data_IF_520658621986
#
_entry.id   IF_520658621986
#
_cell.length_a   1.000
_cell.length_b   1.000
_cell.length_c   1.000
_cell.angle_alpha   90.00
_cell.angle_beta   90.00
_cell.angle_gamma   90.00
#
_symmetry.space_group_name_H-M   'P 1'
#
loop_
_entity.id
_entity.type
_entity.pdbx_description
1 polymer ?
#
# COMPACT_ATOMS: atom_id res chain seq x y z
N UNK A 1 5.34 8.98 -8.06
CA UNK A 1 6.45 9.03 -7.93
C UNK A 1 6.67 10.36 -7.50
N UNK A 2 6.18 11.58 -7.76
CA UNK A 2 6.48 12.96 -7.29
C UNK A 2 5.31 13.29 -6.26
N UNK A 3 4.32 12.40 -5.43
CA UNK A 3 3.20 12.19 -4.46
C UNK A 3 4.37 12.25 -3.06
N UNK A 4 5.28 11.41 -2.90
CA UNK A 4 5.84 10.78 -2.05
C UNK A 4 7.27 11.93 -1.40
N UNK A 5 7.78 12.32 -2.54
CA UNK A 5 8.81 13.43 -2.41
C UNK A 5 8.54 14.49 -1.85
N UNK A 6 7.37 15.15 -2.00
CA UNK A 6 6.68 16.50 -1.56
C UNK A 6 6.44 16.27 -0.61
N UNK A 7 5.29 15.16 0.12
CA UNK A 7 4.57 14.88 1.45
C UNK A 7 5.65 14.60 2.62
N UNK A 8 6.74 14.08 2.40
CA UNK A 8 7.58 13.85 3.83
C UNK A 8 8.58 15.15 3.81
N UNK A 9 8.73 15.98 3.02
CA UNK A 9 9.83 17.26 3.67
C UNK A 9 8.64 18.01 4.03
N UNK A 10 7.40 18.38 3.76
CA UNK A 10 6.31 18.88 4.16
C UNK A 10 5.90 18.74 5.68
N UNK A 11 5.97 17.53 6.04
CA UNK A 11 5.64 16.41 7.31
C UNK A 11 7.05 16.94 8.45
N UNK A 12 8.04 16.48 7.84
CA UNK A 12 9.33 17.04 8.68
C UNK A 12 9.45 18.55 9.15
N UNK A 13 8.85 19.65 8.08
CA UNK A 13 8.80 20.86 8.17
C UNK A 13 7.68 21.17 9.36
N UNK A 14 6.62 21.07 9.22
CA UNK A 14 5.58 20.90 10.18
C UNK A 14 5.56 20.56 11.26
N UNK A 15 6.67 19.71 11.34
CA UNK A 15 6.62 18.46 12.53
C UNK A 15 5.95 17.48 12.89
N UNK A 16 5.18 17.30 12.09
CA UNK A 16 4.34 16.24 11.98
C UNK A 16 4.54 14.72 11.89
N UNK A 17 4.41 13.67 12.41
CA UNK A 17 5.03 12.37 12.40
C UNK A 17 3.85 11.68 11.27
N UNK A 18 4.48 11.48 9.90
CA UNK A 18 3.61 10.22 9.45
C UNK A 18 3.27 9.09 9.39
N UNK A 19 2.41 8.39 9.40
CA UNK A 19 1.86 6.72 10.04
C UNK A 19 1.96 6.46 8.56
N UNK A 20 2.48 5.81 7.90
CA UNK A 20 2.23 5.06 6.60
C UNK A 20 1.50 3.60 6.59
N UNK A 21 0.31 3.69 5.77
CA UNK A 21 -0.39 2.43 6.02
C UNK A 21 -0.96 2.42 4.98
N UNK A 22 -2.29 1.48 4.57
CA UNK A 22 -2.92 0.89 3.65
C UNK A 22 -3.93 0.09 4.06
N UNK A 23 -5.09 1.11 3.51
CA UNK A 23 -6.76 0.03 3.35
C UNK A 23 -6.53 -1.32 2.16
N UNK A 24 -6.69 -2.19 2.72
CA UNK A 24 -6.51 -3.15 1.89
C UNK A 24 -7.56 -4.35 1.86
N UNK A 25 -7.73 -4.78 0.36
CA UNK A 25 -9.13 -5.81 0.27
C UNK A 25 -8.72 -7.43 1.00
N UNK A 26 -9.26 -7.77 1.80
CA UNK A 26 -9.37 -9.32 1.84
C UNK A 26 -10.09 -10.28 1.04
N UNK A 27 -9.74 -10.89 0.37
CA UNK A 27 -10.61 -11.92 -0.41
C UNK A 27 -11.28 -12.80 1.04
N UNK A 28 -12.35 -13.25 0.45
CA UNK A 28 -13.49 -14.05 1.18
C UNK A 28 -13.21 -15.42 1.80
N UNK A 29 -12.61 -16.13 0.98
CA UNK A 29 -11.97 -17.27 0.38
C UNK A 29 -10.21 -16.77 0.54
N UNK A 30 -9.60 -18.02 -0.81
CA UNK A 30 -8.14 -17.60 -1.28
C UNK A 30 -8.14 -16.24 -2.55
N UNK A 31 -6.92 -15.20 -2.42
CA UNK A 31 -6.90 -14.33 -3.39
C UNK A 31 -6.85 -14.88 -4.56
N UNK A 32 -6.90 -16.33 -5.27
CA UNK A 32 -7.10 -16.17 -6.28
C UNK A 32 -8.24 -16.88 -7.07
N UNK A 33 -9.49 -17.30 -5.96
CA UNK A 33 -10.70 -17.48 -6.28
C UNK A 33 -11.28 -16.57 -6.80
N UNK A 34 -12.50 -16.73 -7.92
CA UNK A 34 -12.53 -15.86 -8.90
C UNK A 34 -14.49 -16.50 -9.23
N UNK A 35 -15.08 -16.70 -8.62
CA UNK A 35 -16.22 -17.19 -8.23
C UNK A 35 -17.15 -15.92 -8.18
N UNK A 36 -18.03 -15.20 -8.48
CA UNK A 36 -18.68 -14.13 -8.41
C UNK A 36 -19.64 -14.32 -7.68
N UNK A 37 -20.40 -14.98 -6.82
CA UNK A 37 -20.98 -15.48 -6.02
C UNK A 37 -20.44 -15.38 -4.67
N UNK A 38 -19.53 -15.60 -4.79
CA UNK A 38 -18.71 -16.03 -3.54
C UNK A 38 -17.84 -15.06 -2.70
N UNK A 39 -17.24 -14.35 -4.21
CA UNK A 39 -16.07 -14.04 -3.94
C UNK A 39 -15.85 -12.30 -4.78
N UNK A 40 -16.92 -12.11 -4.97
CA UNK A 40 -17.05 -10.24 -5.12
C UNK A 40 -16.58 -9.47 -4.21
N UNK A 41 -17.88 -9.82 -3.11
CA UNK A 41 -17.59 -10.01 -1.82
C UNK A 41 -16.11 -9.63 -1.38
N UNK A 42 -15.70 -8.37 -0.48
CA UNK A 42 -14.42 -8.03 -0.22
C UNK A 42 -14.64 -7.67 1.01
N UNK A 43 -13.51 -8.04 1.88
CA UNK A 43 -13.65 -7.12 3.49
C UNK A 43 -12.93 -5.98 3.47
N UNK A 44 -12.46 -5.32 3.95
CA UNK A 44 -11.83 -4.05 4.35
C UNK A 44 -10.93 -4.21 5.85
N UNK A 45 -9.79 -3.75 5.45
CA UNK A 45 -8.67 -3.88 6.80
C UNK A 45 -7.66 -3.10 6.51
N UNK A 46 -7.74 -2.38 7.43
CA UNK A 46 -6.56 -1.15 7.66
C UNK A 46 -5.30 -1.77 8.47
N UNK A 47 -4.12 -1.63 7.10
CA UNK A 47 -2.67 -2.09 7.93
C UNK A 47 -1.96 -0.76 8.28
N UNK A 48 -1.09 -0.93 9.21
CA UNK A 48 -0.29 0.55 9.41
C UNK A 48 1.27 -0.17 10.04
N UNK A 49 2.36 0.46 9.31
CA UNK A 49 3.51 0.32 9.68
C UNK A 49 4.33 0.71 10.58
N UNK A 50 4.80 -0.02 11.58
CA UNK A 50 5.36 -0.40 12.74
C UNK A 50 6.53 0.29 12.31
N UNK A 51 7.21 -0.26 11.54
CA UNK A 51 8.92 -0.21 11.06
C UNK A 51 9.10 -0.63 9.76
N UNK A 52 10.51 -0.72 9.05
CA UNK A 52 10.80 -1.01 7.99
C UNK A 52 10.12 -2.18 7.70
N UNK A 53 10.60 -2.89 8.93
CA UNK A 53 9.88 -4.41 7.88
C UNK A 53 8.33 -4.51 7.55
N UNK A 54 7.36 -4.07 8.48
CA UNK A 54 6.15 -3.82 8.27
C UNK A 54 5.99 -3.10 6.71
N UNK A 55 7.05 -2.36 7.06
CA UNK A 55 6.48 -1.43 5.52
C UNK A 55 7.05 -2.48 4.00
N UNK A 56 7.65 -2.98 4.30
CA UNK A 56 8.21 -3.84 3.13
C UNK A 56 7.29 -4.88 2.86
N UNK A 57 6.85 -5.70 4.20
CA UNK A 57 5.86 -6.52 4.04
C UNK A 57 4.52 -5.81 3.36
N UNK A 58 4.12 -4.78 3.88
CA UNK A 58 2.87 -3.98 3.24
C UNK A 58 3.40 -4.29 1.73
N UNK A 59 3.89 -3.22 0.85
CA UNK A 59 4.81 -3.49 -0.54
C UNK A 59 4.46 -4.68 -1.19
N UNK A 60 5.01 -5.50 -0.01
CA UNK A 60 4.81 -7.13 -0.99
C UNK A 60 3.47 -7.23 -0.92
N UNK A 61 2.29 -7.32 0.45
CA UNK A 61 0.93 -7.43 0.01
C UNK A 61 0.07 -6.82 -0.78
N UNK A 62 0.69 -5.51 -0.54
CA UNK A 62 -0.33 -4.77 -2.51
C UNK A 62 0.02 -5.27 -3.15
N UNK A 63 1.45 -5.44 -3.63
CA UNK A 63 2.35 -6.13 -5.15
C UNK A 63 1.21 -7.80 -5.48
N UNK A 64 1.44 -8.33 -4.50
CA UNK A 64 0.75 -9.52 -4.59
C UNK A 64 -0.64 -9.55 -4.70
N UNK A 65 -1.62 -8.57 -3.97
CA UNK A 65 -2.89 -8.25 -4.46
C UNK A 65 -3.30 -7.82 -5.69
N UNK A 66 -2.25 -7.15 -6.17
CA UNK A 66 -2.43 -7.35 -8.02
C UNK A 66 -2.10 -8.03 -9.25
N UNK A 67 -0.91 -8.66 -8.59
CA UNK A 67 -0.34 -9.53 -9.26
C UNK A 67 -0.93 -10.83 -9.72
N UNK A 68 -1.79 -11.12 -7.84
CA UNK A 68 -1.87 -12.79 -7.98
C UNK A 68 -3.94 -12.68 -7.87
N UNK A 69 -4.17 -11.59 -6.79
CA UNK A 69 -5.48 -11.66 -6.38
C UNK A 69 -6.21 -10.84 -7.00
N UNK A 70 -5.94 -9.99 -8.13
CA UNK A 70 -7.02 -9.06 -8.95
C UNK A 70 -8.14 -9.65 -9.47
N UNK A 71 -8.93 -9.17 -8.45
CA UNK A 71 -10.45 -10.19 -8.72
C UNK A 71 -11.51 -8.70 -8.64
N UNK A 72 -12.19 -7.96 -9.90
CA UNK A 72 -12.60 -6.77 -9.03
C UNK A 72 -11.69 -5.73 -9.10
N UNK A 73 -11.07 -5.84 -7.95
CA UNK A 73 -10.29 -5.23 -7.37
C UNK A 73 -9.20 -5.92 -6.79
N UNK A 74 -7.77 -5.04 -6.28
CA UNK A 74 -6.81 -6.11 -5.38
C UNK A 74 -7.02 -6.73 -4.35
N UNK A 75 -6.70 -7.84 -4.56
CA UNK A 75 -7.24 -8.35 -2.96
C UNK A 75 -5.99 -9.12 -2.24
N UNK A 76 -5.75 -9.37 -1.19
CA UNK A 76 -5.36 -10.74 -0.16
C UNK A 76 -5.79 -11.21 0.37
N UNK A 77 -5.02 -12.40 1.06
CA UNK A 77 -6.06 -13.37 1.65
C UNK A 77 -5.24 -13.52 3.04
N UNK A 78 -5.79 -14.14 3.99
CA UNK A 78 -5.50 -14.12 5.48
C UNK A 78 -4.32 -15.45 5.21
N UNK A 79 -4.28 -16.24 4.78
CA UNK A 79 -2.70 -16.85 3.77
C UNK A 79 -1.49 -16.37 4.20
N UNK A 80 -1.64 -14.99 2.92
CA UNK A 80 -0.85 -14.35 2.63
C UNK A 80 -0.25 -13.31 4.03
N UNK A 81 -1.35 -13.22 4.66
CA UNK A 81 -1.43 -12.15 5.77
C UNK A 81 -0.89 -13.27 7.10
N UNK A 82 -0.51 -14.28 7.16
CA UNK A 82 0.30 -15.08 8.27
C UNK A 82 1.24 -15.15 7.91
N UNK A 83 2.19 -14.88 6.52
CA UNK A 83 3.36 -14.90 6.38
C UNK A 83 4.36 -13.40 6.72
N UNK A 84 3.49 -12.34 6.01
CA UNK A 84 3.79 -11.20 5.91
C UNK A 84 2.65 -10.17 7.21
N UNK A 85 2.79 -10.79 8.37
CA UNK A 85 2.09 -9.84 9.15
C UNK A 85 3.36 -9.39 10.14
N UNK A 86 4.29 -9.56 10.05
CA UNK A 86 5.53 -8.78 11.21
C UNK A 86 5.72 -7.26 10.64
N UNK A 87 5.84 -6.81 11.41
CA UNK A 87 5.78 -5.25 11.79
C UNK A 87 4.99 -4.41 10.84
N UNK A 88 3.56 -4.97 11.27
CA UNK A 88 2.22 -4.00 10.84
C UNK A 88 1.01 -4.59 12.18
N UNK A 89 0.24 -3.67 12.20
CA UNK A 89 -0.59 -2.80 13.11
C UNK A 89 -1.75 -3.35 12.01
N UNK A 90 -2.72 -3.79 12.54
CA UNK A 90 -4.43 -4.27 12.12
C UNK A 90 -5.23 -3.29 12.51
N UNK A 91 -6.13 -2.80 11.87
CA UNK A 91 -7.32 -2.02 12.53
C UNK A 91 -8.76 -3.09 11.91
N UNK A 92 -9.97 -2.77 12.41
CA UNK A 92 -11.16 -3.83 11.90
C UNK A 92 -11.85 -3.46 10.86
N UNK A 93 -11.13 -2.17 10.38
CA UNK A 93 -11.68 -1.11 9.57
C UNK A 93 -13.69 -0.80 9.86
N UNK A 94 -13.91 -0.52 8.25
CA UNK A 94 -15.32 0.16 8.60
C UNK A 94 -16.35 -0.60 9.20
N UNK A 95 -17.47 -0.21 8.08
CA UNK A 95 -18.68 -1.17 7.95
C UNK A 95 -18.24 -2.47 6.92
N UNK A 96 -17.58 -2.30 6.33
CA UNK A 96 -17.20 -2.98 4.96
C UNK A 96 -15.91 -4.08 5.99
N UNK A 97 -15.70 -3.98 7.12
CA UNK A 97 -14.74 -4.95 7.29
C UNK A 97 -15.26 -6.36 7.74
N UNK A 98 -14.72 -7.56 7.67
CA UNK A 98 -15.17 -8.42 8.15
C UNK A 98 -15.79 -9.01 9.42
N UNK A 99 -15.13 -8.54 10.84
CA UNK A 99 -15.76 -8.35 11.77
C UNK A 99 -17.61 -7.29 11.89
N UNK A 100 -17.03 -6.36 11.22
CA UNK A 100 -18.75 -5.39 11.22
C UNK A 100 -19.92 -6.27 10.09
N UNK A 101 -19.07 -6.89 9.34
CA UNK A 101 -20.01 -7.64 8.22
C UNK A 101 -21.03 -8.45 9.18
N UNK A 102 -20.18 -9.53 9.43
CA UNK A 102 -20.27 -10.31 10.53
C UNK A 102 -21.58 -10.04 11.17
N UNK A 103 -21.69 -9.08 12.05
CA UNK A 103 -22.45 -8.52 12.96
C UNK A 103 -23.93 -7.93 12.65
N UNK A 104 -23.54 -7.33 11.39
CA UNK A 104 -24.46 -7.02 10.83
C UNK A 104 -25.60 -7.95 10.01
N UNK A 105 -24.39 -9.19 9.99
CA UNK A 105 -25.44 -10.34 9.56
C UNK A 105 -26.02 -10.75 10.54
N UNK A 106 -25.69 -10.67 11.59
CA UNK A 106 -26.56 -11.23 13.43
C UNK A 106 -25.23 -12.93 13.62
N UNK A 107 -24.71 -12.61 12.79
CA UNK A 107 -23.01 -13.45 13.38
C UNK A 107 -22.17 -13.40 14.37
N UNK A 108 -22.34 -12.96 15.65
CA UNK A 108 -21.83 -12.55 16.47
C UNK A 108 -20.85 -13.48 16.94
N UNK A 109 -20.88 -14.66 16.67
CA UNK A 109 -19.71 -16.16 17.17
C UNK A 109 -18.32 -16.05 15.63
N UNK A 110 -19.24 -15.64 14.67
CA UNK A 110 -18.60 -15.46 13.69
C UNK A 110 -17.32 -14.48 13.64
N UNK A 111 -18.18 -13.56 14.01
CA UNK A 111 -17.49 -11.86 14.05
C UNK A 111 -16.23 -12.34 15.21
N UNK A 112 -16.79 -12.63 16.18
CA UNK A 112 -16.11 -12.52 17.36
C UNK A 112 -14.26 -13.95 16.97
N UNK A 113 -14.60 -14.82 16.10
CA UNK A 113 -13.70 -15.77 16.03
C UNK A 113 -12.84 -15.33 14.82
N UNK A 114 -13.34 -14.63 13.45
CA UNK A 114 -12.51 -13.35 12.97
C UNK A 114 -11.59 -12.88 13.69
N UNK A 115 -12.17 -11.87 15.03
CA UNK A 115 -11.35 -10.93 16.00
C UNK A 115 -10.44 -11.63 16.31
N UNK A 116 -10.34 -12.79 16.39
CA UNK A 116 -9.06 -13.74 17.51
C UNK A 116 -8.64 -14.07 16.40
N UNK A 117 -8.91 -14.65 15.44
CA UNK A 117 -7.94 -14.98 14.18
C UNK A 117 -6.74 -13.87 13.61
N UNK A 118 -7.59 -12.50 13.79
CA UNK A 118 -7.10 -11.05 13.94
C UNK A 118 -5.48 -11.41 14.72
N UNK A 119 -6.12 -10.82 15.92
CA UNK A 119 -5.37 -10.65 17.37
C UNK A 119 -4.27 -12.14 16.94
N UNK A 120 -4.56 -13.29 16.93
CA UNK A 120 -3.48 -14.12 16.75
C UNK A 120 -2.70 -14.29 15.71
N UNK A 121 -2.63 -13.48 14.39
CA UNK A 121 -2.02 -12.97 13.25
C UNK A 121 -0.74 -11.66 13.60
N UNK A 122 -1.64 -10.98 14.32
CA UNK A 122 -0.80 -9.58 14.58
C UNK A 122 0.32 -9.78 15.99
N UNK A 123 -0.98 -10.14 16.63
CA UNK A 123 -0.20 -10.07 18.44
C UNK A 123 -1.26 -9.02 18.87
N UNK A 124 -1.08 -8.89 20.28
CA UNK A 124 -2.24 -8.81 21.20
C UNK A 124 -1.79 -7.25 20.93
N UNK A 125 -0.86 -6.31 20.61
CA UNK A 125 -0.68 -4.95 20.92
C UNK A 125 -0.64 -4.89 19.15
N UNK A 126 -1.34 -5.70 18.60
CA UNK A 126 -1.08 -5.80 16.68
C UNK A 126 -2.54 -5.51 15.99
N UNK A 127 -3.75 -5.87 16.89
CA UNK A 127 -5.04 -5.55 16.79
C UNK A 127 -5.54 -5.34 17.06
N UNK A 128 -6.59 -4.15 16.89
CA UNK A 128 -7.64 -2.85 17.20
C UNK A 128 -8.71 -2.97 16.63
N UNK A 129 -10.19 -3.19 17.29
CA UNK A 129 -11.22 -3.11 17.19
C UNK A 129 -11.40 -1.73 16.71
N UNK A 130 -11.75 -1.23 15.13
CA UNK A 130 -12.60 0.40 15.41
C UNK A 130 -13.95 0.31 15.83
N UNK A 131 -14.01 1.80 16.53
CA UNK A 131 -15.16 2.24 16.83
C UNK A 131 -15.33 3.36 16.07
N UNK A 132 -16.43 3.47 14.99
CA UNK A 132 -16.78 4.49 14.50
C UNK A 132 -18.15 5.14 14.43
N UNK A 133 -18.55 6.26 14.50
CA UNK A 133 -19.91 6.72 14.27
C UNK A 133 -20.03 7.69 13.47
N UNK A 134 -20.64 7.47 12.28
CA UNK A 134 -21.05 8.63 11.37
C UNK A 134 -22.66 8.73 11.18
N UNK A 135 -23.46 8.47 12.29
CA UNK A 135 -24.61 8.75 12.28
C UNK A 135 -25.76 7.65 11.75
N UNK A 136 -25.21 6.95 11.14
CA UNK A 136 -25.47 5.98 10.19
C UNK A 136 -26.10 4.74 10.94
N UNK A 137 -27.66 4.39 10.36
CA UNK A 137 -28.18 3.36 10.85
C UNK A 137 -27.86 1.92 11.48
N UNK A 138 -26.65 1.84 11.43
CA UNK A 138 -26.02 0.20 11.80
C UNK A 138 -24.60 0.64 12.48
N UNK A 139 -24.23 1.50 12.73
CA UNK A 139 -23.69 2.24 13.41
C UNK A 139 -23.24 2.10 14.70
N UNK A 140 -24.67 1.54 15.64
CA UNK A 140 -24.82 1.41 17.37
C UNK A 140 -24.32 -0.13 17.19
N UNK A 141 -25.39 -0.89 15.99
CA UNK A 141 -25.39 -2.33 15.99
C UNK A 141 -24.29 -2.69 16.32
N UNK A 142 -23.24 -2.06 14.88
CA UNK A 142 -21.68 -2.48 15.22
C UNK A 142 -20.96 -2.21 15.98
N UNK A 143 -21.30 -0.81 16.87
CA UNK A 143 -20.36 -0.49 18.01
C UNK A 143 -20.52 -1.08 19.02
N UNK A 144 -21.80 -1.94 19.71
CA UNK A 144 -22.13 -2.41 20.68
C UNK A 144 -21.45 -3.90 20.26
N UNK A 145 -21.53 -4.54 19.27
CA UNK A 145 -21.06 -5.86 19.12
C UNK A 145 -19.61 -5.84 19.03
N UNK A 146 -19.11 -4.87 18.80
CA UNK A 146 -16.85 -4.86 18.84
C UNK A 146 -16.97 -4.75 20.46
N UNK A 147 -17.93 -3.69 21.32
CA UNK A 147 -17.81 -3.78 22.27
C UNK A 147 -17.63 -4.60 23.30
N UNK A 148 -18.60 -5.48 22.67
CA UNK A 148 -19.20 -6.80 23.55
C UNK A 148 -17.54 -7.62 23.45
N UNK A 149 -17.28 -7.88 21.85
CA UNK A 149 -16.28 -8.63 21.47
C UNK A 149 -15.21 -8.80 22.58
N UNK A 150 -14.65 -6.67 22.57
CA UNK A 150 -14.04 -6.10 23.27
C UNK A 150 -13.59 -7.02 24.72
N UNK A 151 -14.92 -6.47 25.52
CA UNK A 151 -15.14 -6.89 26.84
C UNK A 151 -14.74 -8.61 27.30
N UNK A 152 -15.25 -9.07 25.98
CA UNK A 152 -15.14 -11.20 26.25
C UNK A 152 -13.62 -11.27 25.82
N UNK A 153 -12.92 -10.93 25.13
CA UNK A 153 -11.92 -11.44 24.57
C UNK A 153 -10.42 -10.44 24.61
N UNK A 154 -10.82 -8.78 24.85
CA UNK A 154 -9.44 -8.52 25.51
C UNK A 154 -9.02 -7.38 24.59
N UNK A 155 -9.39 -7.83 23.17
CA UNK A 155 -9.20 -7.15 22.12
C UNK A 155 -8.82 -5.93 22.22
N UNK A 156 -7.97 -4.80 22.19
CA UNK A 156 -7.88 -3.30 22.32
C UNK A 156 -9.08 -2.61 21.31
N UNK A 157 -9.75 -1.40 22.00
CA UNK A 157 -10.65 -0.36 21.09
C UNK A 157 -9.34 0.90 20.14
N UNK A 158 -10.23 1.04 19.40
CA UNK A 158 -9.51 2.33 19.32
C UNK A 158 -10.85 3.09 17.98
N UNK A 159 -10.22 4.62 18.36
CA UNK A 159 -12.20 5.34 18.00
C UNK A 159 -11.28 5.88 16.41
N UNK A 160 -12.01 5.52 15.56
CA UNK A 160 -11.31 6.12 13.95
C UNK A 160 -12.72 6.82 13.15
N UNK A 161 -12.61 7.35 12.30
CA UNK A 161 -13.37 8.13 11.69
C UNK A 161 -13.63 7.95 10.04
N UNK A 162 -13.10 7.47 9.81
CA UNK A 162 -13.09 6.73 8.02
C UNK A 162 -13.17 8.08 7.32
N UNK A 163 -11.97 9.16 7.59
CA UNK A 163 -12.43 10.20 7.21
C UNK A 163 -12.16 10.60 5.28
N UNK A 164 -13.16 11.08 4.71
CA UNK A 164 -13.24 11.14 3.39
C UNK A 164 -12.56 12.35 2.72
N UNK A 165 -12.63 13.42 3.65
CA UNK A 165 -12.88 14.90 3.05
C UNK A 165 -12.41 15.44 4.42
N UNK A 166 -12.10 17.11 4.17
CA UNK A 166 -11.40 17.68 5.62
C UNK A 166 -12.50 18.33 6.36
N UNK A 167 -13.40 18.77 5.83
CA UNK A 167 -14.21 19.63 6.64
C UNK A 167 -15.98 19.00 6.41
N UNK A 168 -16.80 19.19 7.16
CA UNK A 168 -18.36 18.59 6.99
C UNK A 168 -18.81 19.27 6.08
N UNK A 169 -18.69 20.74 5.55
CA UNK A 169 -19.15 21.32 4.28
C UNK A 169 -18.65 20.40 3.27
N UNK A 170 -17.14 20.00 3.02
CA UNK A 170 -16.59 19.70 1.64
C UNK A 170 -17.59 18.18 1.43
N UNK A 171 -18.81 17.63 2.19
CA UNK A 171 -19.08 16.30 1.74
C UNK A 171 -20.13 16.57 0.25
N UNK A 172 -20.48 18.13 -0.41
CA UNK A 172 -20.69 18.00 -1.65
C UNK A 172 -19.78 17.95 -2.24
N UNK A 173 -18.52 18.51 -1.61
CA UNK A 173 -17.88 18.48 -3.16
C UNK A 173 -17.24 16.88 -3.11
N UNK A 174 -17.17 15.81 -2.36
CA UNK A 174 -17.00 14.47 -2.09
C UNK A 174 -17.89 13.81 -2.92
N UNK A 175 -19.20 13.79 -2.76
CA UNK A 175 -20.36 13.54 -3.73
C UNK A 175 -20.01 14.19 -5.24
N UNK A 176 -19.82 15.15 -5.77
CA UNK A 176 -19.37 15.66 -6.96
C UNK A 176 -18.51 14.33 -7.35
N UNK A 177 -16.80 14.70 -6.65
CA UNK A 177 -16.39 13.80 -7.07
C UNK A 177 -16.27 12.03 -7.81
N UNK A 178 -17.00 11.60 -6.60
CA UNK A 178 -17.66 10.68 -6.70
C UNK A 178 -18.46 10.73 -7.86
N UNK A 179 -19.06 11.16 -8.28
CA UNK A 179 -20.35 11.05 -9.48
C UNK A 179 -19.07 11.47 -11.34
N UNK A 180 -18.01 11.97 -10.90
CA UNK A 180 -17.32 12.11 -12.14
C UNK A 180 -16.28 10.88 -11.84
N UNK A 181 -15.67 10.13 -11.14
CA UNK A 181 -15.24 8.72 -10.65
C UNK A 181 -16.02 7.84 -11.59
N UNK A 182 -17.45 7.49 -11.19
CA UNK A 182 -18.26 6.82 -11.39
C UNK A 182 -19.19 6.95 -13.24
N UNK A 183 -18.91 8.11 -13.82
CA UNK A 183 -19.48 8.71 -15.04
C UNK A 183 -20.62 8.71 -15.07
N UNK A 184 -21.14 9.33 -13.84
CA UNK A 184 -22.52 9.93 -13.03
C UNK A 184 -22.85 10.99 -13.05
N UNK A 185 -23.85 11.74 -13.06
CA UNK A 185 -24.00 13.33 -12.73
C UNK A 185 -25.05 13.32 -11.42
N UNK A 186 -24.98 14.45 -10.75
CA UNK A 186 -25.16 14.52 -9.15
C UNK A 186 -27.18 14.10 -9.55
N UNK A 187 -27.54 14.50 -10.18
CA UNK A 187 -29.01 14.03 -10.63
C UNK A 187 -29.37 12.82 -10.71
N UNK A 188 -28.66 12.58 -10.70
CA UNK A 188 -28.88 10.46 -11.14
C UNK A 188 -29.46 9.58 -10.08
N UNK A 189 -30.58 8.80 -9.53
CA UNK A 189 -30.96 8.69 -8.86
C UNK A 189 -30.16 7.37 -8.76
N UNK A 190 -29.63 6.68 -9.34
CA UNK A 190 -28.80 4.93 -9.19
C UNK A 190 -27.49 5.30 -8.80
N UNK A 191 -26.80 6.58 -8.17
CA UNK A 191 -25.71 6.71 -8.24
C UNK A 191 -25.37 6.53 -6.69
N UNK A 192 -24.39 5.77 -6.41
CA UNK A 192 -23.46 5.76 -5.04
C UNK A 192 -23.74 6.80 -4.42
N UNK A 193 -23.99 7.31 -3.06
CA UNK A 193 -23.99 7.87 -2.09
C UNK A 193 -23.21 7.91 -0.94
N UNK A 194 -22.66 9.31 -0.42
CA UNK A 194 -22.35 9.14 0.78
C UNK A 194 -23.42 9.64 1.81
N UNK A 195 -24.21 8.28 2.67
CA UNK A 195 -25.36 8.47 3.25
C UNK A 195 -25.41 9.54 4.40
N UNK A 196 -23.86 10.23 4.65
CA UNK A 196 -23.96 11.02 5.69
C UNK A 196 -22.47 12.18 5.60
N UNK A 197 -22.37 13.51 6.45
CA UNK A 197 -21.61 14.35 6.07
C UNK A 197 -20.21 14.39 7.33
N UNK A 198 -20.51 12.75 8.17
CA UNK A 198 -19.66 13.20 9.18
C UNK A 198 -18.45 12.07 8.75
N UNK A 199 -18.18 12.18 7.58
CA UNK A 199 -16.79 11.54 6.74
C UNK A 199 -15.64 12.38 7.18
N UNK A 200 -15.79 13.84 7.63
CA UNK A 200 -14.86 14.72 7.72
C UNK A 200 -13.39 14.58 8.97
N UNK A 201 -12.46 15.31 8.92
CA UNK A 201 -11.79 15.11 10.05
C UNK A 201 -11.78 15.50 11.32
N UNK A 202 -12.34 14.68 12.23
CA UNK A 202 -12.62 15.38 13.49
C UNK A 202 -11.75 15.71 14.24
N UNK A 203 -11.90 16.97 15.27
CA UNK A 203 -10.72 16.86 16.24
C UNK A 203 -11.20 15.67 16.88
N UNK A 204 -10.12 16.24 18.33
CA UNK A 204 -9.77 15.23 19.24
C UNK A 204 -10.76 15.02 19.71
N UNK A 205 -11.14 16.15 20.85
CA UNK A 205 -12.46 17.15 21.42
C UNK A 205 -14.27 16.33 20.93
N UNK A 206 -14.11 16.05 19.52
CA UNK A 206 -15.14 15.72 18.96
C UNK A 206 -15.39 14.39 18.60
N UNK A 207 -14.06 13.87 18.72
CA UNK A 207 -13.95 11.82 19.07
C UNK A 207 -14.24 11.77 20.00
N UNK A 208 -13.85 12.26 21.30
CA UNK A 208 -13.53 12.17 22.58
C UNK A 208 -15.25 12.16 22.81
N UNK A 209 -15.98 12.61 22.44
CA UNK A 209 -17.11 13.28 22.97
C UNK A 209 -18.19 12.35 22.00
N UNK A 210 -17.65 11.10 20.94
CA UNK A 210 -18.44 10.34 20.62
C UNK A 210 -18.57 9.06 21.18
N UNK A 211 -17.46 8.82 21.98
CA UNK A 211 -17.30 7.55 22.98
C UNK A 211 -17.25 8.04 24.62
N UNK A 212 -17.79 8.85 25.03
CA UNK A 212 -17.42 9.26 26.62
C UNK A 212 -17.40 7.92 27.47
N UNK A 213 -17.93 6.73 26.95
CA UNK A 213 -17.72 5.79 28.13
C UNK A 213 -16.16 4.71 27.91
N UNK A 214 -15.68 5.33 26.81
CA UNK A 214 -14.67 4.23 26.01
C UNK A 214 -13.35 5.38 25.80
N UNK A 215 -12.14 6.20 26.78
CA UNK A 215 -11.44 7.11 26.46
C UNK A 215 -10.00 6.68 26.20
N UNK A 216 -10.00 5.69 26.86
CA UNK A 216 -8.95 4.29 26.38
C UNK A 216 -8.76 4.13 24.86
N UNK A 217 -10.01 3.94 24.09
CA UNK A 217 -10.40 3.84 22.97
C UNK A 217 -9.69 5.30 21.74
N UNK A 218 -9.61 6.06 22.24
CA UNK A 218 -9.35 7.61 21.71
C UNK A 218 -7.83 7.34 22.36
N UNK A 219 -7.19 7.31 23.90
CA UNK A 219 -5.97 7.07 24.13
C UNK A 219 -5.55 5.87 22.79
N UNK A 220 -5.46 4.68 22.79
CA UNK A 220 -4.94 3.68 21.88
C UNK A 220 -4.96 4.69 20.55
N UNK A 221 -5.24 5.39 19.77
CA UNK A 221 -4.82 6.18 18.68
C UNK A 221 -3.32 7.07 18.92
N UNK A 222 -3.13 7.50 19.99
CA UNK A 222 -1.51 7.87 20.19
C UNK A 222 -0.77 6.62 20.45
N UNK A 223 -1.32 6.09 21.23
CA UNK A 223 -0.05 4.57 21.67
C UNK A 223 -0.34 3.88 20.00
N UNK A 224 -0.93 3.91 19.02
CA UNK A 224 -0.56 2.95 17.83
C UNK A 224 -0.29 4.24 16.86
N UNK A 225 0.22 5.41 17.07
CA UNK A 225 1.12 6.37 16.46
C UNK A 225 2.23 6.72 17.03
N UNK A 226 2.47 6.39 18.24
CA UNK A 226 3.80 5.80 18.43
C UNK A 226 4.58 4.70 18.42
N UNK A 227 3.35 3.60 18.15
CA UNK A 227 4.47 2.39 17.60
C UNK A 227 4.68 2.63 16.11
N UNK A 228 4.28 3.30 15.74
CA UNK A 228 4.88 2.98 14.34
C UNK A 228 5.66 4.59 14.05
N UNK A 229 7.15 3.61 13.83
CA UNK A 229 8.17 4.28 13.61
C UNK A 229 8.83 4.30 12.11
N UNK A 230 8.01 4.58 11.19
CA UNK A 230 8.90 4.58 9.94
C UNK A 230 9.29 5.83 9.46
N UNK A 231 11.02 5.26 9.44
CA UNK A 231 12.00 6.38 8.61
C UNK A 231 11.86 6.01 7.06
N UNK A 232 12.16 6.82 5.88
CA UNK A 232 12.92 6.99 4.99
C UNK A 232 14.08 7.51 4.36
N UNK A 233 14.79 6.70 4.06
CA UNK A 233 16.11 6.78 3.99
C UNK A 233 16.25 7.89 2.12
N UNK A 234 15.88 8.91 2.19
CA UNK A 234 16.23 9.64 0.84
C UNK A 234 17.61 10.08 0.07
N UNK A 235 18.24 10.17 -0.73
CA UNK A 235 18.98 10.00 -1.45
C UNK A 235 20.20 8.79 -1.86
N UNK A 236 19.34 8.24 -1.45
CA UNK A 236 19.99 6.67 -1.35
C UNK A 236 19.42 6.07 -2.64
N UNK A 237 19.85 5.97 -3.88
CA UNK A 237 19.92 5.60 -5.31
C UNK A 237 19.95 3.84 -5.11
N UNK A 238 18.28 2.69 -4.81
CA UNK A 238 18.75 1.72 -4.93
C UNK A 238 18.57 0.75 -6.62
N UNK A 239 19.62 1.03 -7.24
CA UNK A 239 19.67 0.59 -8.63
C UNK A 239 19.25 -1.03 -8.67
N UNK A 240 18.85 -1.69 -9.43
CA UNK A 240 19.00 -3.14 -9.61
C UNK A 240 20.34 -3.94 -10.30
N UNK A 241 20.64 -4.70 -10.23
CA UNK A 241 22.26 -5.82 -10.22
C UNK A 241 21.43 -6.14 -11.52
N UNK A 242 22.65 -6.40 -12.40
CA UNK A 242 22.34 -6.93 -13.69
C UNK A 242 22.84 -8.41 -13.50
N UNK A 243 21.87 -9.12 -13.92
CA UNK A 243 22.30 -10.66 -13.65
C UNK A 243 22.93 -11.18 -14.62
N UNK A 244 24.33 -11.06 -14.57
CA UNK A 244 25.27 -11.75 -15.39
C UNK A 244 24.88 -12.83 -16.25
N UNK A 245 25.54 -12.85 -17.32
CA UNK A 245 25.66 -14.48 -17.99
C UNK A 245 26.59 -15.40 -17.48
N UNK A 246 26.42 -16.55 -17.66
CA UNK A 246 27.20 -17.76 -17.01
C UNK A 246 28.67 -17.59 -17.47
N UNK A 247 29.69 -17.82 -16.69
CA UNK A 247 31.20 -17.56 -16.98
C UNK A 247 31.59 -15.90 -16.50
N UNK A 248 30.40 -15.57 -16.23
CA UNK A 248 31.08 -13.88 -15.62
C UNK A 248 30.82 -13.76 -14.17
N UNK A 249 31.85 -13.07 -13.38
CA UNK A 249 31.45 -12.74 -11.94
C UNK A 249 31.40 -11.55 -11.68
N UNK A 250 32.27 -10.89 -12.71
CA UNK A 250 31.99 -9.00 -12.78
C UNK A 250 31.54 -8.31 -13.66
N UNK A 251 30.86 -7.35 -13.54
CA UNK A 251 29.72 -6.65 -14.27
C UNK A 251 30.73 -5.49 -14.95
N UNK A 252 31.92 -5.49 -14.51
CA UNK A 252 32.74 -4.15 -15.12
C UNK A 252 32.99 -4.76 -16.26
N UNK A 253 33.99 -6.22 -16.28
CA UNK A 253 34.55 -6.82 -17.54
C UNK A 253 33.92 -7.19 -18.20
N UNK A 254 32.51 -7.59 -18.11
CA UNK A 254 31.41 -7.80 -19.04
C UNK A 254 30.74 -6.41 -19.39
N UNK A 255 31.11 -4.90 -18.80
CA UNK A 255 30.54 -4.54 -19.79
C UNK A 255 31.78 -3.79 -20.91
N UNK A 256 32.66 -4.18 -20.65
CA UNK A 256 34.06 -3.39 -21.44
C UNK A 256 33.72 -4.73 -22.06
N UNK A 257 33.96 -5.65 -21.98
CA UNK A 257 33.88 -6.64 -23.31
C UNK A 257 33.02 -6.22 -24.31
N UNK A 258 31.44 -6.03 -24.00
CA UNK A 258 30.51 -5.55 -24.70
C UNK A 258 30.85 -4.63 -25.68
N UNK A 259 31.20 -3.07 -24.85
CA UNK A 259 31.61 -2.20 -25.47
C UNK A 259 32.65 -2.34 -26.43
N UNK A 260 33.63 -3.22 -25.97
CA UNK A 260 34.90 -3.53 -27.42
C UNK A 260 34.39 -4.15 -28.05
N UNK A 261 34.32 -5.48 -28.27
CA UNK A 261 32.90 -6.24 -29.09
C UNK A 261 32.37 -4.89 -30.44
N UNK A 262 31.32 -4.18 -29.24
CA UNK A 262 30.41 -3.51 -30.13
C UNK A 262 31.30 -2.32 -30.73
N UNK A 263 32.43 -1.58 -30.38
CA UNK A 263 33.16 -0.65 -31.01
C UNK A 263 33.60 -1.40 -33.02
N UNK A 264 34.96 -2.66 -32.62
CA UNK A 264 35.28 -3.72 -33.03
C UNK A 264 34.36 -3.36 -34.39
N UNK A 265 32.77 -4.11 -34.14
CA UNK A 265 32.03 -4.11 -35.12
C UNK A 265 31.10 -2.79 -35.81
N UNK A 266 31.32 -1.65 -35.30
CA UNK A 266 30.53 -0.79 -35.63
C UNK A 266 31.47 0.32 -36.68
N UNK A 267 32.88 0.37 -35.98
CA UNK A 267 33.46 1.36 -36.14
C UNK A 267 35.32 0.62 -36.53
N UNK A 268 35.36 -0.56 -37.73
CA UNK A 268 36.25 -0.79 -37.82
C UNK A 268 37.37 0.17 -38.52
N UNK A 269 38.56 0.20 -38.37
CA UNK A 269 39.37 0.78 -38.82
C UNK A 269 39.15 2.46 -37.95
N UNK A 270 38.44 2.49 -36.84
CA UNK A 270 38.46 3.99 -36.78
C UNK A 270 39.82 4.77 -36.19
N UNK A 271 40.09 5.96 -36.34
CA UNK A 271 41.19 6.69 -35.67
C UNK A 271 40.90 6.60 -34.20
N UNK A 272 42.03 6.75 -33.74
CA UNK A 272 42.73 6.98 -32.16
C UNK A 272 41.82 7.13 -31.47
N UNK A 273 41.49 8.41 -32.02
CA UNK A 273 40.48 9.51 -31.10
C UNK A 273 39.26 8.60 -30.60
N UNK A 274 38.38 8.06 -31.27
CA UNK A 274 37.10 7.23 -30.99
C UNK A 274 37.77 6.45 -30.09
N UNK A 275 38.76 5.45 -29.96
CA UNK A 275 39.08 4.39 -28.77
C UNK A 275 39.28 5.57 -27.20
N UNK A 276 39.67 6.38 -27.35
CA UNK A 276 40.29 7.23 -26.50
C UNK A 276 38.76 7.93 -25.64
N UNK A 277 37.63 8.22 -27.20
CA UNK A 277 36.48 8.85 -26.46
C UNK A 277 35.54 7.86 -25.91
N UNK A 278 35.67 6.81 -26.77
CA UNK A 278 35.02 5.55 -25.47
C UNK A 278 35.81 5.38 -24.37
N UNK A 279 36.88 5.12 -24.20
CA UNK A 279 37.39 4.92 -22.76
C UNK A 279 37.17 5.84 -21.57
N UNK A 280 37.08 6.79 -22.09
CA UNK A 280 36.19 8.48 -21.42
C UNK A 280 35.45 7.88 -20.81
N UNK A 281 34.30 7.71 -21.33
CA UNK A 281 32.75 7.45 -21.35
C UNK A 281 32.53 6.28 -20.85
N UNK A 282 33.77 4.87 -20.90
CA UNK A 282 33.27 4.19 -19.89
C UNK A 282 34.27 4.18 -18.44
N UNK A 283 34.75 5.07 -17.95
CA UNK A 283 35.16 6.10 -17.00
C UNK A 283 34.37 6.43 -16.56
N UNK A 284 33.64 7.41 -16.72
CA UNK A 284 32.28 7.97 -16.73
C UNK A 284 31.59 7.16 -15.80
N UNK A 285 31.15 6.41 -16.58
CA UNK A 285 30.00 5.25 -16.29
C UNK A 285 30.24 4.80 -15.17
N UNK A 286 31.53 3.85 -14.62
CA UNK A 286 32.23 3.38 -14.09
C UNK A 286 32.11 4.03 -12.29
N UNK A 287 32.77 5.59 -12.75
CA UNK A 287 32.92 6.71 -11.67
C UNK A 287 31.50 7.13 -11.06
N UNK A 288 30.32 7.06 -11.76
CA UNK A 288 29.07 7.16 -11.50
C UNK A 288 28.49 5.83 -10.69
N UNK A 289 28.79 4.56 -10.89
CA UNK A 289 28.15 3.44 -10.60
C UNK A 289 27.15 2.72 -11.64
N UNK A 290 27.03 3.44 -12.81
CA UNK A 290 25.90 3.30 -13.72
C UNK A 290 26.32 1.58 -15.01
N UNK A 291 27.60 1.26 -13.95
CA UNK A 291 27.22 -0.21 -15.30
C UNK A 291 25.86 -1.25 -15.37
N UNK A 292 25.68 -1.50 -14.32
CA UNK A 292 24.51 -2.12 -14.30
C UNK A 292 23.16 -1.21 -14.80
N UNK A 293 23.21 -0.28 -14.78
CA UNK A 293 21.91 0.18 -15.23
C UNK A 293 22.48 0.38 -16.87
N UNK A 294 23.67 0.41 -17.43
CA UNK A 294 23.64 0.51 -18.87
C UNK A 294 23.45 -0.95 -19.68
N UNK A 295 24.33 -1.85 -18.57
CA UNK A 295 23.79 -3.58 -18.96
C UNK A 295 22.11 -4.06 -19.14
N UNK A 296 21.51 -3.41 -18.22
CA UNK A 296 20.14 -3.70 -18.07
C UNK A 296 19.31 -3.31 -19.20
N UNK A 297 19.71 -1.85 -19.58
CA UNK A 297 19.29 -1.29 -20.77
C UNK A 297 19.45 -1.88 -22.00
N UNK A 298 20.72 -2.12 -21.81
CA UNK A 298 21.67 -2.61 -23.57
C UNK A 298 20.81 -3.91 -23.69
N UNK A 299 20.08 -4.86 -22.57
CA UNK A 299 20.05 -6.39 -22.71
C UNK A 299 18.38 -5.96 -23.11
N UNK A 300 17.67 -5.37 -22.67
CA UNK A 300 15.98 -5.21 -23.10
C UNK A 300 16.03 -4.64 -24.45
N UNK A 301 16.72 -3.57 -24.87
CA UNK A 301 16.95 -3.07 -25.85
C UNK A 301 17.45 -4.01 -27.00
N UNK A 302 18.66 -4.92 -26.59
CA UNK A 302 18.76 -6.05 -27.35
C UNK A 302 18.07 -7.21 -27.81
N UNK A 303 16.82 -7.27 -26.84
CA UNK A 303 15.97 -8.67 -26.89
C UNK A 303 15.03 -7.94 -27.73
N UNK A 304 14.85 -6.45 -27.58
CA UNK A 304 13.33 -6.33 -28.59
C UNK A 304 13.89 -6.13 -30.17
N UNK A 305 15.20 -5.36 -30.23
CA UNK A 305 15.75 -6.11 -31.52
C UNK A 305 15.85 -7.60 -32.01
N UNK A 306 15.93 -8.21 -31.18
CA UNK A 306 16.67 -9.74 -32.24
C UNK A 306 15.13 -10.52 -32.11
N UNK A 307 14.15 -10.01 -31.68
CA UNK A 307 12.64 -10.20 -31.65
C UNK A 307 12.31 -9.53 -32.90
N UNK A 308 12.74 -8.16 -33.62
CA UNK A 308 12.16 -7.41 -34.63
C UNK A 308 11.28 -6.64 -33.88
N UNK A 309 10.97 -5.92 -33.10
CA UNK A 309 10.27 -5.18 -32.26
C UNK A 309 10.98 -4.13 -32.30
N UNK A 310 10.40 -2.77 -33.04
CA UNK A 310 11.34 -1.43 -33.15
C UNK A 310 11.01 -0.64 -32.03
N UNK A 311 13.04 -0.51 -31.91
CA UNK A 311 13.13 0.40 -30.89
C UNK A 311 13.41 1.61 -31.01
N UNK A 312 12.48 2.80 -31.03
CA UNK A 312 12.85 4.17 -31.07
C UNK A 312 14.23 4.68 -30.60
N UNK A 313 14.88 5.93 -31.03
CA UNK A 313 15.81 6.55 -30.75
C UNK A 313 15.54 6.91 -28.95
N UNK A 314 14.96 6.65 -28.37
CA UNK A 314 14.71 6.79 -26.83
C UNK A 314 14.18 8.52 -26.50
N UNK A 315 14.14 8.52 -25.33
CA UNK A 315 13.64 9.87 -24.73
C UNK A 315 15.20 10.21 -24.24
#
# INVERSE_FOLDING_TARGET
>A
PTLCCTLFPYTTLFRSKPIIGCEVYVAPRKRTDKVHEYDAAMYHLILLCRNEVGYRNLCFLDSAAFTEGFYIRPRIDKELLRQHAEGLIALSACQSGEVPRKLLAGDYEGAKAAALEMRALFGEDGYYLELQDHKLPNDPAINQGLIRIHQETGIPLVVTNDAHYLRREDAEMQDTLMCIQMGKTVDDPNRLRMETSELYVKSPEERAALFPDYPEAVENTVKIAELCNMDFQFGVHHLPEFKLPEGYTDGDAYFQKLCEEGFARRYPGAPAEYRERLAYEMGIIRQMGFVDYFLIVSDFIGYAKRRGIPVGPGR
#
